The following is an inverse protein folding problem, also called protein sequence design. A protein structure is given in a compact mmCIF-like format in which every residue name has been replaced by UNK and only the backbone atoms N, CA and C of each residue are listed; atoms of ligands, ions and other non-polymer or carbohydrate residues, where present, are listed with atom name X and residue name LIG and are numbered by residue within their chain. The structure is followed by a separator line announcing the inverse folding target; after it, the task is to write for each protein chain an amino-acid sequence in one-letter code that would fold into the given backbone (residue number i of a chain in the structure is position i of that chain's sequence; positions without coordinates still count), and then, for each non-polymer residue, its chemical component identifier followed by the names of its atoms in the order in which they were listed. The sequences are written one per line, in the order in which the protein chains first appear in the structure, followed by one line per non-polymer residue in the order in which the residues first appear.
data_IF_890347394291
#
_entry.id   IF_890347394291
#
_cell.length_a   1.000
_cell.length_b   1.000
_cell.length_c   1.000
_cell.angle_alpha   90.00
_cell.angle_beta   90.00
_cell.angle_gamma   90.00
#
_symmetry.space_group_name_H-M   'P 1'
#
loop_
_entity.id
_entity.type
_entity.pdbx_description
1 polymer ?
#
# COMPACT_ATOMS: atom_id res chain seq x y z
N UNK A 1 -33.16 39.27 -5.59
CA UNK A 1 -31.59 38.69 -6.00
C UNK A 1 -30.15 38.64 -5.35
N UNK A 2 -29.52 39.29 -4.48
CA UNK A 2 -28.52 39.29 -4.02
C UNK A 2 -28.20 38.81 -2.91
N UNK A 3 -29.52 38.21 -2.47
CA UNK A 3 -29.66 37.29 -0.88
C UNK A 3 -29.18 36.08 -1.48
N UNK A 4 -30.09 36.12 -2.53
CA UNK A 4 -30.10 34.27 -2.91
C UNK A 4 -28.65 34.04 -3.53
N UNK A 5 -27.97 34.74 -4.42
CA UNK A 5 -26.63 34.94 -4.59
C UNK A 5 -25.56 34.39 -3.33
N UNK A 6 -25.90 35.74 -2.70
CA UNK A 6 -24.61 35.15 -1.54
C UNK A 6 -25.40 34.10 -0.57
N UNK A 7 -26.34 33.32 -0.20
CA UNK A 7 -26.39 32.04 0.34
C UNK A 7 -25.91 30.97 -0.41
N UNK A 8 -26.05 31.11 -2.07
CA UNK A 8 -25.33 29.61 -2.73
C UNK A 8 -24.13 29.95 -3.16
N UNK A 9 -23.32 31.12 -2.78
CA UNK A 9 -22.11 31.27 -2.38
C UNK A 9 -21.40 30.79 -1.25
N UNK A 10 -21.93 30.87 -0.08
CA UNK A 10 -22.14 30.26 1.31
C UNK A 10 -22.23 28.67 1.21
N UNK A 11 -23.29 28.31 0.36
CA UNK A 11 -23.20 26.62 -0.09
C UNK A 11 -22.57 26.20 -0.35
N UNK A 12 -21.91 27.00 -1.35
CA UNK A 12 -21.11 26.52 -2.08
C UNK A 12 -19.40 26.47 -1.16
N UNK A 13 -19.07 27.56 -0.77
CA UNK A 13 -18.02 27.19 0.33
C UNK A 13 -17.89 26.39 1.34
N UNK A 14 -18.99 26.10 2.00
CA UNK A 14 -19.21 24.98 2.60
C UNK A 14 -19.09 23.80 2.43
N UNK A 15 -19.56 23.16 1.34
CA UNK A 15 -19.30 22.47 0.55
C UNK A 15 -17.59 22.03 -0.08
N UNK A 16 -16.88 23.08 -0.24
CA UNK A 16 -15.72 22.93 -0.78
C UNK A 16 -14.90 22.95 0.98
N UNK A 17 -15.14 23.17 2.04
CA UNK A 17 -14.50 23.33 3.51
C UNK A 17 -14.54 22.04 3.77
N UNK A 18 -16.09 21.03 2.89
CA UNK A 18 -16.26 19.34 3.63
C UNK A 18 -15.44 18.29 2.95
N UNK A 19 -14.78 18.90 1.67
CA UNK A 19 -13.75 17.50 1.06
C UNK A 19 -12.81 17.51 1.48
N UNK A 20 -12.40 18.40 2.48
CA UNK A 20 -10.49 18.31 3.39
C UNK A 20 -10.64 16.86 4.34
N UNK A 21 -11.21 16.83 4.59
CA UNK A 21 -11.47 15.13 5.38
C UNK A 21 -10.86 14.05 4.27
N UNK A 22 -9.42 13.84 4.62
CA UNK A 22 -8.83 13.17 3.65
C UNK A 22 -9.58 11.43 3.62
N UNK A 23 -9.72 11.25 2.88
CA UNK A 23 -10.08 9.36 2.60
C UNK A 23 -9.81 8.58 3.30
N UNK A 24 -8.30 8.89 3.53
CA UNK A 24 -7.39 8.06 4.56
C UNK A 24 -7.09 8.09 5.44
N UNK A 25 -7.89 8.67 6.56
CA UNK A 25 -7.29 9.45 8.14
C UNK A 25 -7.44 8.19 8.96
N UNK A 26 -8.85 7.53 8.16
CA UNK A 26 -9.00 6.24 8.79
C UNK A 26 -7.94 4.91 9.22
N UNK A 27 -6.99 5.39 8.71
CA UNK A 27 -5.97 3.84 8.90
C UNK A 27 -4.79 4.11 9.47
N UNK A 28 -4.79 4.87 10.08
CA UNK A 28 -3.88 5.40 10.93
C UNK A 28 -4.34 5.02 12.25
N UNK A 29 -5.68 5.41 12.92
CA UNK A 29 -6.45 4.65 13.73
C UNK A 29 -6.19 3.49 13.97
N UNK A 30 -6.67 3.04 12.29
CA UNK A 30 -6.87 1.27 12.33
C UNK A 30 -6.09 0.46 12.79
N UNK A 31 -4.50 0.78 12.28
CA UNK A 31 -3.57 0.14 12.48
C UNK A 31 -3.19 0.62 13.75
N UNK A 32 -3.18 1.48 14.67
CA UNK A 32 -3.02 1.77 16.49
C UNK A 32 -3.97 1.14 17.07
N UNK A 33 -5.23 0.56 16.42
CA UNK A 33 -6.28 -0.39 17.41
C UNK A 33 -6.35 -1.66 17.58
N UNK A 34 -5.62 -2.40 16.13
CA UNK A 34 -5.52 -3.59 15.87
C UNK A 34 -5.09 -4.90 16.37
N UNK A 35 -5.65 -5.78 16.85
CA UNK A 35 -4.80 -6.95 17.37
C UNK A 35 -4.44 -7.95 16.66
N UNK A 36 -4.47 -7.52 15.67
CA UNK A 36 -3.67 -8.53 14.81
C UNK A 36 -2.04 -8.28 14.63
N UNK A 37 -1.06 -9.05 14.68
CA UNK A 37 0.09 -9.44 14.38
C UNK A 37 0.51 -8.47 12.88
N UNK A 38 1.42 -7.45 12.82
CA UNK A 38 1.91 -7.08 12.09
C UNK A 38 3.38 -6.46 11.85
N UNK A 39 4.00 -6.42 11.13
CA UNK A 39 5.76 -5.89 11.12
C UNK A 39 5.88 -5.46 9.57
N UNK A 40 6.91 -5.13 9.50
CA UNK A 40 7.89 -4.79 8.42
C UNK A 40 8.69 -6.14 8.30
N UNK A 41 8.92 -6.39 7.00
CA UNK A 41 9.97 -7.05 6.77
C UNK A 41 10.77 -7.12 5.50
N UNK A 42 12.18 -7.18 5.57
CA UNK A 42 12.65 -7.51 4.09
C UNK A 42 13.13 -8.42 3.24
N UNK A 43 12.48 -8.75 2.24
CA UNK A 43 12.30 -9.42 1.09
C UNK A 43 13.48 -9.06 0.20
N UNK A 44 14.38 -9.89 0.30
CA UNK A 44 15.84 -10.00 -0.72
C UNK A 44 15.11 -10.36 -2.27
N UNK A 45 15.69 -9.42 -3.32
CA UNK A 45 15.84 -9.88 -4.87
C UNK A 45 17.31 -10.10 -5.29
N UNK A 46 17.67 -10.72 -5.07
CA UNK A 46 19.15 -10.81 -5.59
C UNK A 46 19.69 -10.12 -4.45
N UNK A 47 20.34 -9.04 -4.96
CA UNK A 47 21.18 -7.87 -4.32
C UNK A 47 20.25 -6.80 -3.68
N UNK A 48 19.25 -6.54 -3.96
CA UNK A 48 18.21 -5.93 -3.95
C UNK A 48 17.14 -5.53 -2.33
N UNK A 49 17.38 -5.24 -1.73
CA UNK A 49 16.27 -5.53 0.05
C UNK A 49 14.96 -4.87 -0.63
N UNK A 50 13.65 -5.27 -0.65
CA UNK A 50 12.36 -4.70 -0.47
C UNK A 50 11.85 -4.67 0.54
N UNK A 51 11.22 -3.58 1.56
CA UNK A 51 10.85 -3.65 2.18
C UNK A 51 9.33 -3.65 2.17
N UNK A 52 8.53 -4.48 3.14
CA UNK A 52 7.33 -4.97 2.95
C UNK A 52 6.55 -4.83 4.38
N UNK A 53 5.36 -4.25 4.46
CA UNK A 53 4.66 -4.71 5.18
C UNK A 53 3.82 -5.67 5.51
N UNK A 54 3.47 -6.50 6.39
CA UNK A 54 2.26 -7.89 6.64
C UNK A 54 1.93 -7.75 7.80
N UNK A 55 0.53 -7.86 7.90
CA UNK A 55 -0.05 -8.53 8.47
C UNK A 55 -1.01 -9.93 8.80
N UNK A 56 -0.80 -10.49 9.94
CA UNK A 56 -1.31 -11.71 9.78
C UNK A 56 -2.83 -12.04 10.37
N UNK A 57 -3.58 -13.18 9.56
CA UNK A 57 -4.79 -13.00 10.43
C UNK A 57 -5.09 -13.89 11.67
N UNK A 58 -6.21 -13.49 12.14
CA UNK A 58 -6.15 -14.14 13.52
C UNK A 58 -7.08 -15.95 13.46
N UNK A 59 -6.78 -17.14 12.71
CA UNK A 59 -6.64 -17.79 12.04
C UNK A 59 -6.32 -18.64 12.87
N UNK A 60 -7.00 -20.14 12.84
CA UNK A 60 -6.60 -21.51 13.47
C UNK A 60 -5.63 -22.04 12.34
N UNK A 61 -6.00 -22.37 11.29
CA UNK A 61 -5.75 -22.63 9.85
C UNK A 61 -4.56 -22.06 9.63
N UNK A 62 -3.78 -22.85 8.30
CA UNK A 62 -2.96 -21.89 7.59
C UNK A 62 -3.98 -20.84 6.36
N UNK A 63 -3.43 -19.97 6.18
CA UNK A 63 -3.74 -19.18 5.33
C UNK A 63 -3.57 -19.25 3.59
N UNK A 64 -4.86 -18.53 2.66
CA UNK A 64 -3.98 -17.74 1.64
C UNK A 64 -3.48 -16.28 1.44
N UNK A 65 -2.26 -16.22 1.34
CA UNK A 65 -1.44 -14.95 0.70
C UNK A 65 -2.36 -14.29 0.22
N UNK A 66 -2.43 -12.64 0.71
CA UNK A 66 -2.54 -11.65 -0.64
C UNK A 66 -1.43 -10.78 -0.63
N UNK A 67 -0.91 -10.66 -1.63
CA UNK A 67 0.01 -9.71 -1.96
C UNK A 67 -0.41 -7.87 -2.44
N UNK A 68 -0.76 -7.33 -2.04
CA UNK A 68 -1.56 -6.14 -1.91
C UNK A 68 -0.56 -5.31 -2.21
N UNK A 69 -1.08 -4.37 -3.44
CA UNK A 69 -0.17 -3.56 -4.22
C UNK A 69 -0.56 -2.13 -3.93
N UNK A 70 0.21 -1.25 -3.39
CA UNK A 70 -0.32 0.14 -3.04
C UNK A 70 -0.58 1.06 -4.16
N UNK A 71 -0.80 2.32 -4.47
CA UNK A 71 -1.33 2.95 -5.47
C UNK A 71 0.22 3.89 -5.73
N UNK A 72 -0.45 5.16 -6.28
CA UNK A 72 0.75 5.64 -6.95
C UNK A 72 1.23 6.94 -5.56
N UNK A 73 0.82 6.55 -4.35
CA UNK A 73 1.48 7.11 -3.21
C UNK A 73 2.63 5.98 -2.55
N UNK A 74 2.82 5.04 -2.82
CA UNK A 74 3.35 3.76 -2.08
C UNK A 74 2.91 3.63 -0.78
N UNK A 75 3.88 3.21 -0.06
CA UNK A 75 3.73 1.87 1.60
C UNK A 75 3.06 3.61 2.48
N UNK A 76 2.19 4.01 2.16
CA UNK A 76 1.21 4.73 3.16
C UNK A 76 0.58 4.03 4.33
N UNK A 77 0.13 4.66 5.28
CA UNK A 77 -0.53 4.32 6.40
C UNK A 77 -1.42 3.95 5.78
N UNK A 78 -3.01 4.39 4.62
CA UNK A 78 -3.64 3.87 4.16
C UNK A 78 -3.04 2.46 3.42
N UNK A 79 -2.05 2.18 2.53
CA UNK A 79 -2.12 1.12 2.06
C UNK A 79 -1.59 -0.16 3.28
N UNK A 80 -0.93 0.31 4.34
CA UNK A 80 -0.73 -0.43 5.33
C UNK A 80 -2.13 -0.77 5.78
N UNK A 81 -3.12 -0.43 6.47
CA UNK A 81 -4.51 0.19 6.74
C UNK A 81 -5.16 -0.94 5.56
N UNK A 82 -4.99 -0.72 5.06
CA UNK A 82 -5.56 -1.91 3.57
C UNK A 82 -5.05 -3.42 3.97
N UNK A 83 -3.69 -3.34 4.37
CA UNK A 83 -3.31 -4.84 4.64
C UNK A 83 -3.94 -5.32 6.10
N UNK A 84 -4.52 -4.78 6.91
CA UNK A 84 -5.03 -4.92 8.30
C UNK A 84 -6.61 -5.46 7.78
N UNK A 85 -7.35 -4.78 6.87
CA UNK A 85 -8.68 -5.48 6.07
C UNK A 85 -8.17 -6.56 5.73
N UNK A 86 -7.61 -7.05 4.63
CA UNK A 86 -7.16 -8.28 4.12
C UNK A 86 -6.55 -8.95 5.44
N UNK A 87 -6.60 -9.03 6.37
CA UNK A 87 -5.83 -10.14 7.43
C UNK A 87 -6.98 -9.83 8.39
N UNK A 88 -8.19 -9.20 8.42
CA UNK A 88 -9.18 -9.38 8.74
C UNK A 88 -10.11 -10.16 8.04
N UNK A 89 -9.89 -10.42 6.80
CA UNK A 89 -10.90 -10.81 5.86
C UNK A 89 -10.55 -12.33 5.55
N UNK A 90 -9.12 -12.64 6.60
CA UNK A 90 -8.63 -14.13 6.60
C UNK A 90 -7.38 -14.51 5.69
N UNK A 91 -6.83 -13.52 5.23
CA UNK A 91 -5.46 -13.76 4.35
C UNK A 91 -4.09 -13.08 5.22
N UNK A 92 -3.34 -13.58 4.86
CA UNK A 92 -2.13 -12.99 5.08
C UNK A 92 -1.92 -12.27 3.91
N UNK A 93 -1.86 -10.82 4.41
CA UNK A 93 -1.86 -9.48 3.58
C UNK A 93 -0.44 -8.84 3.97
N UNK A 94 0.63 -9.04 2.99
CA UNK A 94 2.05 -8.37 2.56
C UNK A 94 1.86 -7.25 1.50
N UNK A 95 2.30 -6.00 1.83
CA UNK A 95 2.25 -5.27 0.64
C UNK A 95 3.65 -4.69 1.11
N UNK A 96 3.90 -4.97 -0.50
CA UNK A 96 5.46 -4.14 -0.37
C UNK A 96 5.90 -2.69 -0.93
N UNK A 97 6.80 -2.43 -0.31
CA UNK A 97 7.02 -0.96 -1.10
C UNK A 97 7.88 -1.07 -2.06
N UNK A 98 7.42 -0.88 -3.18
CA UNK A 98 8.12 -0.82 -4.57
C UNK A 98 8.96 0.16 -4.92
N UNK A 99 9.42 1.06 -3.89
CA UNK A 99 9.87 2.54 -3.96
C UNK A 99 11.09 2.30 -2.93
N UNK A 100 11.35 1.14 -2.53
CA UNK A 100 12.64 0.63 -1.69
C UNK A 100 13.73 0.91 -1.94
N UNK A 101 14.83 1.21 -1.70
CA UNK A 101 15.72 1.97 -2.14
C UNK A 101 15.96 3.05 -3.01
N UNK A 102 14.58 3.79 -3.91
CA UNK A 102 14.48 5.03 -4.05
C UNK A 102 14.77 6.02 -3.22
N UNK A 103 14.22 6.29 -2.08
CA UNK A 103 14.10 7.39 -1.53
C UNK A 103 15.59 8.21 -1.17
N UNK A 104 15.69 9.55 -1.01
CA UNK A 104 16.82 10.41 -0.49
C UNK A 104 18.34 9.81 0.38
N UNK A 105 17.59 8.77 1.10
CA UNK A 105 18.29 8.06 1.92
C UNK A 105 18.78 6.59 1.83
N UNK A 106 18.25 6.40 0.77
CA UNK A 106 18.42 5.04 0.42
C UNK A 106 17.15 4.03 0.95
N UNK A 107 16.22 4.54 1.29
CA UNK A 107 15.08 3.95 1.89
C UNK A 107 13.77 3.64 0.77
N UNK A 108 12.62 3.66 1.56
CA UNK A 108 11.41 3.59 0.35
C UNK A 108 10.53 4.89 0.70
N UNK A 109 9.16 4.28 0.80
CA UNK A 109 8.31 5.54 0.87
C UNK A 109 8.01 6.68 1.64
N UNK A 110 8.25 6.10 2.72
CA UNK A 110 8.60 6.99 4.34
C UNK A 110 9.64 7.98 4.30
N UNK A 111 10.84 7.87 3.82
CA UNK A 111 12.32 8.66 3.13
C UNK A 111 12.01 9.48 2.48
N UNK A 112 10.80 9.33 1.69
CA UNK A 112 10.15 11.03 0.74
C UNK A 112 9.57 11.61 1.96
N UNK A 113 9.27 11.61 3.29
CA UNK A 113 8.78 12.52 4.10
C UNK A 113 7.71 13.19 3.56
N UNK A 114 6.76 12.83 3.39
CA UNK A 114 5.24 13.19 2.19
C UNK A 114 5.46 14.28 1.19
N UNK A 115 7.01 14.03 0.31
CA UNK A 115 7.07 15.21 -0.71
C UNK A 115 6.36 14.35 -1.57
N UNK A 116 5.05 14.79 -2.05
CA UNK A 116 3.91 14.51 -3.36
C UNK A 116 5.02 14.22 -4.92
N UNK A 117 5.65 15.55 -4.66
CA UNK A 117 6.79 15.51 -6.26
C UNK A 117 7.70 14.45 -6.51
N UNK A 118 8.62 13.89 -5.23
CA UNK A 118 9.86 13.31 -5.11
C UNK A 118 8.87 11.81 -5.21
N UNK A 119 7.97 11.59 -4.88
CA UNK A 119 7.51 10.47 -4.83
C UNK A 119 6.60 10.02 -6.26
N UNK A 120 6.23 10.93 -6.78
CA UNK A 120 6.14 10.78 -7.91
C UNK A 120 7.10 10.84 -9.00
N UNK A 121 8.35 11.36 -8.73
CA UNK A 121 9.38 11.33 -10.15
C UNK A 121 10.16 10.20 -9.40
N UNK A 122 10.03 9.02 -8.27
CA UNK A 122 10.44 7.76 -7.74
C UNK A 122 9.20 7.12 -8.80
N UNK A 123 8.36 7.11 -9.08
CA UNK A 123 7.39 6.28 -9.74
C UNK A 123 7.57 6.61 -10.91
N UNK A 124 7.61 7.62 -11.84
CA UNK A 124 8.43 7.81 -13.22
C UNK A 124 9.44 7.25 -13.31
N UNK A 125 10.30 6.63 -12.46
CA UNK A 125 11.62 6.52 -12.65
C UNK A 125 11.66 4.64 -12.43
N UNK A 126 10.66 4.08 -11.36
CA UNK A 126 10.40 3.02 -11.57
C UNK A 126 9.78 2.56 -12.80
N UNK A 127 8.88 3.20 -13.25
CA UNK A 127 7.56 2.97 -14.34
C UNK A 127 8.91 2.58 -15.45
N UNK A 128 10.46 3.06 -15.53
CA UNK A 128 11.05 2.80 -16.31
C UNK A 128 11.79 1.36 -16.49
N UNK A 129 11.45 0.88 -15.34
CA UNK A 129 11.36 -0.55 -15.08
C UNK A 129 10.73 -1.81 -14.74
N UNK A 130 10.47 -1.77 -15.25
CA UNK A 130 9.36 -3.11 -15.82
C UNK A 130 9.94 -4.47 -14.88
N UNK A 131 10.97 -5.05 -15.60
CA UNK A 131 11.45 -5.81 -15.16
C UNK A 131 12.06 -6.22 -13.55
N UNK A 132 12.22 -4.72 -13.00
CA UNK A 132 12.60 -4.83 -11.76
C UNK A 132 11.40 -4.78 -10.87
N UNK A 133 10.33 -4.16 -11.56
CA UNK A 133 8.62 -4.87 -10.36
C UNK A 133 8.70 -5.82 -10.62
N UNK A 134 8.82 -6.62 -11.99
CA UNK A 134 8.48 -8.15 -11.98
C UNK A 134 8.97 -9.00 -10.77
N UNK A 135 10.15 -8.43 -11.06
CA UNK A 135 11.28 -9.70 -10.30
C UNK A 135 11.10 -9.61 -8.63
N UNK A 136 10.78 -7.97 -8.07
CA UNK A 136 10.55 -7.92 -6.70
C UNK A 136 8.94 -8.40 -6.53
N UNK A 137 8.09 -8.58 -7.40
CA UNK A 137 6.81 -9.08 -7.14
C UNK A 137 6.96 -10.57 -6.83
N UNK A 138 7.81 -11.41 -8.00
CA UNK A 138 8.20 -12.72 -7.40
C UNK A 138 8.87 -13.07 -6.32
N UNK A 139 9.89 -12.12 -5.97
CA UNK A 139 10.32 -12.71 -3.95
C UNK A 139 9.91 -11.98 -3.54
N UNK A 140 8.62 -11.70 -3.86
CA UNK A 140 7.56 -10.93 -2.23
C UNK A 140 6.45 -12.56 -2.31
N UNK A 141 6.19 -12.66 -3.79
CA UNK A 141 5.49 -14.19 -3.30
C UNK A 141 5.86 -14.98 -3.12
N UNK A 142 7.08 -15.20 -3.72
CA UNK A 142 7.71 -16.30 -3.38
C UNK A 142 7.89 -16.75 -1.57
N UNK A 143 8.24 -15.53 -1.27
CA UNK A 143 8.50 -15.53 0.43
C UNK A 143 7.56 -15.87 1.28
N UNK A 144 6.17 -14.86 0.80
CA UNK A 144 5.34 -15.08 1.41
C UNK A 144 4.46 -16.69 1.34
N UNK A 145 4.52 -17.30 0.06
CA UNK A 145 4.13 -18.85 -0.30
C UNK A 145 4.84 -19.67 0.57
N UNK A 146 6.15 -19.30 1.31
CA UNK A 146 6.83 -19.79 2.45
C UNK A 146 6.72 -20.09 3.83
N UNK A 147 5.95 -18.94 4.06
CA UNK A 147 5.49 -18.81 5.17
C UNK A 147 4.87 -19.88 6.37
N UNK A 148 5.35 -19.91 7.52
CA UNK A 148 4.75 -21.54 8.24
C UNK A 148 3.02 -21.30 8.43
N UNK A 149 2.51 -20.63 8.12
CA UNK A 149 1.12 -20.22 8.33
C UNK A 149 0.49 -19.96 6.78
N UNK A 150 1.15 -19.91 5.93
CA UNK A 150 0.77 -20.03 4.15
C UNK A 150 0.64 -21.46 4.11
N UNK A 151 -0.78 -21.37 3.51
CA UNK A 151 -1.19 -22.65 2.70
C UNK A 151 -0.70 -22.99 1.18
N UNK A 152 0.45 -21.88 0.87
CA UNK A 152 1.16 -22.41 -0.29
C UNK A 152 0.05 -21.23 -1.54
N UNK A 153 -1.20 -20.79 -1.48
CA UNK A 153 -1.72 -20.45 -2.36
C UNK A 153 -1.26 -18.77 -2.10
N UNK A 154 -0.78 -17.80 -3.21
CA UNK A 154 -1.03 -16.69 -3.60
C UNK A 154 -1.99 -16.33 -4.44
N UNK A 155 -2.44 -14.68 -4.11
CA UNK A 155 -3.20 -14.16 -5.02
C UNK A 155 -2.90 -12.70 -4.75
N UNK A 156 -2.61 -11.98 -5.72
CA UNK A 156 -2.01 -10.37 -6.09
C UNK A 156 -3.26 -9.64 -6.70
N UNK A 157 -3.31 -8.53 -6.02
CA UNK A 157 -4.39 -7.30 -6.16
C UNK A 157 -3.50 -6.18 -5.62
N UNK A 158 -4.52 -4.87 -6.20
CA UNK A 158 -3.45 -3.66 -6.32
C UNK A 158 -4.53 -2.61 -6.23
N UNK A 159 -4.13 -1.58 -6.25
CA UNK A 159 -5.24 0.03 -6.31
C UNK A 159 -4.62 0.55 -7.57
N UNK A 160 -5.61 1.34 -7.70
CA UNK A 160 -4.85 2.16 -9.00
C UNK A 160 -3.22 2.02 -9.84
N UNK A 161 -2.18 2.71 -9.56
CA UNK A 161 -1.33 2.13 -10.41
C UNK A 161 -0.92 1.13 -9.69
N UNK A 162 -0.80 0.67 -8.49
CA UNK A 162 -0.81 -1.22 -8.18
C UNK A 162 -1.62 -1.98 -9.16
N UNK A 163 -3.17 -1.54 -9.29
CA UNK A 163 -3.67 -2.50 -9.89
C UNK A 163 -3.84 -2.68 -11.52
N UNK A 164 -2.91 -1.80 -11.63
CA UNK A 164 -2.44 -1.75 -13.06
C UNK A 164 -1.38 -2.95 -13.08
N UNK A 165 -0.33 -2.77 -11.93
CA UNK A 165 0.80 -3.77 -12.02
C UNK A 165 0.57 -5.15 -11.96
N UNK A 166 -0.29 -5.23 -11.09
CA UNK A 166 -1.48 -6.52 -10.95
C UNK A 166 -1.97 -7.33 -12.03
N UNK A 167 -2.52 -6.48 -13.30
CA UNK A 167 -2.56 -7.22 -14.05
C UNK A 167 -1.39 -7.53 -15.35
N UNK A 168 -0.17 -6.57 -14.85
CA UNK A 168 0.91 -6.59 -16.12
C UNK A 168 1.81 -8.22 -15.41
N UNK A 169 1.71 -8.42 -14.29
CA UNK A 169 2.34 -9.28 -12.87
C UNK A 169 1.63 -10.57 -13.76
N UNK A 170 0.17 -11.08 -13.83
CA UNK A 170 -0.67 -12.07 -14.01
C UNK A 170 0.03 -12.63 -15.08
#
# INVERSE_FOLDING_TARGET
STHMKLRTLLLAALCAFASAASAQDWAKPRLEKTTRHYEYVKVMNGTREVTAFITCPEVKTKATALVLLHDNQGLTDWARGMTDQGAEAGYITIAPDLLSGMGPKGGGTADFGGDRDAVSKGFAALGQKPDQITSDLDAIVAYVAKLPACNGKVVVGGFCWGGNQTFRFA
#
